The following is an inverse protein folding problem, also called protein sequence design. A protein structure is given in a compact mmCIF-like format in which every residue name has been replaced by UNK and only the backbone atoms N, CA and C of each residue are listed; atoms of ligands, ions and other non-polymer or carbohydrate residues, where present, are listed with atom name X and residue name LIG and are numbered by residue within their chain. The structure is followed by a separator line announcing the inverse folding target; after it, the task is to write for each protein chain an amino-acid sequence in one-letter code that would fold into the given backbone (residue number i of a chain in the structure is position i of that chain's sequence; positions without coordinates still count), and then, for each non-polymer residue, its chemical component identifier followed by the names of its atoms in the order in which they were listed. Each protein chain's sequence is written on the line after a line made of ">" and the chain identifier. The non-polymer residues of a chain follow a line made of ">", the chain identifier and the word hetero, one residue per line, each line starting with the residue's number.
data_IF_910371250543
#
_entry.id   IF_910371250543
#
_cell.length_a   1.000
_cell.length_b   1.000
_cell.length_c   1.000
_cell.angle_alpha   90.00
_cell.angle_beta   90.00
_cell.angle_gamma   90.00
#
_symmetry.space_group_name_H-M   'P 1'
#
loop_
_entity.id
_entity.type
_entity.pdbx_description
1 polymer ?
#
# COMPACT_ATOMS: atom_id res chain seq x y z
N UNK A 1 -10.69 -5.39 11.41
CA UNK A 1 -11.81 -5.77 11.79
C UNK A 1 -11.76 -6.59 13.20
N UNK A 2 -11.37 -7.41 14.19
CA UNK A 2 -10.79 -7.56 15.23
C UNK A 2 -10.79 -6.14 15.98
N UNK A 3 -9.48 -4.77 15.59
CA UNK A 3 -8.92 -4.47 15.96
C UNK A 3 -10.38 -3.20 15.66
N UNK A 4 -11.03 -2.66 15.00
CA UNK A 4 -12.26 -2.13 14.72
C UNK A 4 -13.18 -2.17 15.55
N UNK A 5 -13.50 -3.61 15.81
CA UNK A 5 -14.45 -4.30 17.16
C UNK A 5 -14.17 -3.90 18.38
N UNK A 6 -13.13 -3.91 18.73
CA UNK A 6 -12.50 -3.46 20.37
C UNK A 6 -12.50 -1.38 20.43
N UNK A 7 -12.67 -1.03 19.12
CA UNK A 7 -12.53 0.36 19.41
C UNK A 7 -14.02 1.22 19.30
N UNK A 8 -14.99 -0.22 19.32
CA UNK A 8 -16.59 0.58 18.35
C UNK A 8 -16.08 1.02 16.99
N UNK A 9 -15.79 0.82 16.12
CA UNK A 9 -15.44 1.31 14.78
C UNK A 9 -16.93 0.55 14.28
N UNK A 10 -16.97 1.85 12.93
CA UNK A 10 -18.42 1.75 12.60
C UNK A 10 -17.56 0.49 11.48
N UNK A 11 -18.53 -0.98 11.26
CA UNK A 11 -17.54 -1.49 10.15
C UNK A 11 -17.46 -1.71 8.99
N UNK A 12 -18.43 -0.68 8.30
CA UNK A 12 -17.99 0.19 6.82
C UNK A 12 -16.50 0.90 6.73
N UNK A 13 -15.97 1.55 8.09
CA UNK A 13 -14.91 1.99 7.86
C UNK A 13 -13.49 0.84 8.02
N UNK A 14 -14.09 -0.07 9.10
CA UNK A 14 -13.30 -1.72 9.54
C UNK A 14 -12.67 -1.70 7.80
N UNK A 15 -14.24 -2.48 6.69
CA UNK A 15 -13.79 -2.99 5.99
C UNK A 15 -13.02 -2.55 4.92
N UNK A 16 -13.40 -0.82 4.79
CA UNK A 16 -12.62 -0.11 4.10
C UNK A 16 -10.91 -0.38 4.07
N UNK A 17 -10.80 -0.16 5.75
CA UNK A 17 -9.56 -0.05 5.57
C UNK A 17 -8.47 -1.17 5.62
N UNK A 18 -9.43 -2.77 6.03
CA UNK A 18 -8.88 -3.85 5.75
C UNK A 18 -8.54 -4.07 4.61
N UNK A 19 -9.50 -3.89 3.85
CA UNK A 19 -9.71 -4.29 2.15
C UNK A 19 -8.22 -3.16 1.50
N UNK A 20 -8.04 -1.77 1.89
CA UNK A 20 -7.30 -1.55 1.20
C UNK A 20 -6.10 -1.93 1.70
N UNK A 21 -5.69 -2.13 2.91
CA UNK A 21 -4.18 -2.94 3.40
C UNK A 21 -4.19 -4.32 2.49
N UNK A 22 -4.98 -4.78 2.25
CA UNK A 22 -4.46 -6.29 1.46
C UNK A 22 -4.01 -5.85 0.33
N UNK A 23 -4.84 -4.86 -0.46
CA UNK A 23 -4.39 -3.87 -1.54
C UNK A 23 -3.11 -3.39 -1.70
N UNK A 24 -2.70 -3.03 -0.52
CA UNK A 24 -1.29 -2.41 -0.28
C UNK A 24 0.08 -3.21 -0.35
N UNK A 25 -0.77 -4.16 0.48
CA UNK A 25 0.29 -5.30 0.80
C UNK A 25 0.36 -6.22 -0.44
N UNK A 26 0.06 -6.51 -1.59
CA UNK A 26 -0.17 -7.20 -2.45
C UNK A 26 0.84 -5.65 -3.44
N UNK A 27 0.89 -4.67 -3.55
CA UNK A 27 1.52 -3.89 -4.46
C UNK A 27 2.53 -3.70 -4.29
N UNK A 28 2.88 -3.24 -2.21
CA UNK A 28 4.14 -3.97 -1.83
C UNK A 28 5.09 -4.60 -2.65
N UNK A 29 4.41 -6.18 -2.45
CA UNK A 29 5.22 -6.99 -3.01
C UNK A 29 5.59 -7.17 -4.47
N UNK A 30 4.89 -6.86 -5.44
CA UNK A 30 5.19 -6.43 -6.57
C UNK A 30 6.38 -5.16 -6.63
N UNK A 31 5.97 -4.20 -5.77
CA UNK A 31 7.26 -3.01 -5.83
C UNK A 31 8.56 -3.75 -5.33
N UNK A 32 8.68 -3.72 -4.42
CA UNK A 32 9.84 -4.91 -3.71
C UNK A 32 10.33 -5.90 -4.47
N UNK A 33 9.89 -6.54 -5.29
CA UNK A 33 10.34 -7.28 -6.44
C UNK A 33 10.74 -6.56 -7.75
N UNK A 34 9.95 -5.67 -8.27
CA UNK A 34 10.09 -5.36 -9.40
C UNK A 34 10.80 -3.56 -9.69
N UNK A 35 10.93 -3.20 -8.74
CA UNK A 35 12.26 -1.72 -8.09
C UNK A 35 13.51 -2.39 -8.21
N UNK A 36 14.01 -3.63 -7.62
CA UNK A 36 15.65 -3.66 -7.85
C UNK A 36 15.84 -3.96 -9.48
N UNK A 37 14.93 -4.50 -9.63
CA UNK A 37 15.21 -5.55 -11.35
C UNK A 37 15.15 -4.33 -12.11
N UNK A 38 14.07 -3.24 -12.28
CA UNK A 38 14.34 -2.41 -13.13
C UNK A 38 15.37 -1.25 -12.80
N UNK A 39 15.91 -1.11 -11.76
CA UNK A 39 17.13 -0.26 -11.58
C UNK A 39 18.63 -1.22 -11.99
N UNK A 40 18.45 -2.56 -11.65
CA UNK A 40 19.59 -3.26 -12.49
C UNK A 40 19.42 -2.59 -13.97
N UNK A 41 18.52 -3.12 -13.88
CA UNK A 41 18.52 -3.36 -15.78
C UNK A 41 18.72 -1.46 -16.06
N UNK A 42 18.44 -0.62 -15.44
CA UNK A 42 19.01 0.52 -15.86
C UNK A 42 20.62 0.94 -15.48
N UNK A 43 21.22 -0.31 -15.08
CA UNK A 43 22.75 0.30 -14.47
C UNK A 43 22.78 0.90 -13.03
N UNK A 44 21.74 0.90 -12.64
CA UNK A 44 21.58 1.68 -11.35
C UNK A 44 21.51 0.36 -9.92
N UNK A 45 22.67 0.58 -9.12
CA UNK A 45 22.96 0.03 -8.27
C UNK A 45 21.55 -0.48 -7.04
N UNK A 46 21.11 -1.89 -7.16
CA UNK A 46 19.90 -1.61 -6.35
C UNK A 46 20.35 -1.74 -5.02
N UNK A 47 21.50 -1.92 -4.38
CA UNK A 47 21.41 -2.34 -3.05
C UNK A 47 22.02 -0.23 -1.99
N UNK A 48 21.50 0.77 -3.02
CA UNK A 48 21.63 1.73 -2.73
C UNK A 48 20.95 2.54 -2.54
N UNK A 49 19.91 2.14 -4.19
CA UNK A 49 18.75 2.99 -4.48
C UNK A 49 17.22 2.15 -3.97
N UNK A 50 17.33 0.93 -4.09
CA UNK A 50 15.63 0.29 -3.46
C UNK A 50 15.17 0.84 -2.04
N UNK A 51 15.87 1.15 -1.06
CA UNK A 51 15.64 1.60 -0.10
C UNK A 51 14.39 3.04 -0.42
N UNK A 52 15.24 3.97 -0.69
CA UNK A 52 14.33 5.83 -0.85
C UNK A 52 13.48 5.28 -1.85
N UNK A 53 13.29 4.51 -3.07
CA UNK A 53 12.30 4.00 -4.16
C UNK A 53 11.27 3.36 -3.79
N UNK A 54 11.33 1.98 -3.18
CA UNK A 54 10.37 1.39 -2.27
C UNK A 54 9.75 2.04 -1.30
N UNK A 55 10.07 2.64 -0.44
CA UNK A 55 9.14 3.33 0.57
C UNK A 55 8.49 4.53 -0.08
N UNK A 56 9.43 5.58 -0.96
CA UNK A 56 8.45 6.12 -1.82
C UNK A 56 7.40 5.74 -2.57
N UNK A 57 7.00 4.96 -3.22
CA UNK A 57 6.63 3.98 -3.95
C UNK A 57 4.91 3.17 -2.85
N UNK A 58 5.61 2.90 -1.84
CA UNK A 58 4.50 1.95 -1.14
C UNK A 58 3.73 3.15 -0.50
N UNK A 59 4.34 4.53 -0.16
CA UNK A 59 3.41 5.76 0.76
C UNK A 59 2.50 6.38 -0.30
N UNK A 60 2.98 6.59 -1.67
CA UNK A 60 2.22 6.86 -2.33
C UNK A 60 0.95 5.92 -2.96
N UNK A 61 1.08 4.86 -3.51
CA UNK A 61 0.24 3.54 -3.69
C UNK A 61 -0.43 3.39 -2.00
N UNK A 62 0.06 3.25 -1.13
CA UNK A 62 -0.77 3.20 0.04
C UNK A 62 -1.73 4.25 0.41
N UNK A 63 -1.41 5.79 0.23
CA UNK A 63 -2.50 6.56 0.65
C UNK A 63 -3.31 6.79 -0.89
N UNK A 64 -2.89 6.26 -2.07
CA UNK A 64 -3.88 6.36 -3.14
C UNK A 64 -5.15 5.20 -2.98
N UNK A 65 -4.58 3.79 -3.07
CA UNK A 65 -5.36 2.95 -2.18
C UNK A 65 -6.28 2.81 -1.48
N UNK A 66 -5.89 3.46 -0.07
CA UNK A 66 -6.66 3.85 0.78
C UNK A 66 -7.53 5.01 0.55
N UNK A 67 -7.32 6.06 0.01
CA UNK A 67 -8.21 7.10 -0.35
C UNK A 67 -9.26 6.48 -1.50
N UNK A 68 -8.65 5.63 -2.30
CA UNK A 68 -9.61 5.11 -3.34
C UNK A 68 -11.12 4.01 -2.78
N UNK A 69 -10.33 2.95 -2.02
CA UNK A 69 -11.15 2.16 -1.18
C UNK A 69 -12.63 3.20 -0.23
N UNK A 70 -11.56 3.99 0.02
CA UNK A 70 -12.61 4.71 1.14
C UNK A 70 -13.59 5.85 0.12
N UNK A 71 -13.34 5.75 -1.21
CA UNK A 71 -14.31 6.70 -2.03
C UNK A 71 -15.26 5.52 -2.51
N UNK A 72 -14.95 4.56 -2.47
CA UNK A 72 -15.72 3.46 -3.41
C UNK A 72 -17.07 2.94 -2.11
N UNK A 73 -16.05 2.87 -0.87
CA UNK A 73 -17.05 2.10 -0.04
C UNK A 73 -17.84 3.56 1.34
N UNK A 74 -17.26 4.52 1.08
CA UNK A 74 -17.93 5.36 1.92
C UNK A 74 -18.45 6.32 1.54
N UNK A 75 -18.56 6.97 0.03
CA UNK A 75 -18.72 7.60 -0.63
C UNK A 75 -18.95 9.16 -0.95
N UNK A 76 -17.85 9.41 -0.20
CA UNK A 76 -16.98 10.87 -0.06
C UNK A 76 -16.10 11.22 -1.70
#
# INVERSE_FOLDING_TARGET
>A
MLFGFIIQQDLSISLTIAGSMMGVIIIAALIGTFVPIILNKRGIDPAIATGPFITTANDIFGIFLFFFMAKVFLGF
#
